data_IF_676175807938
#
_entry.id   IF_676175807938
#
_cell.length_a   1.000
_cell.length_b   1.000
_cell.length_c   1.000
_cell.angle_alpha   90.00
_cell.angle_beta   90.00
_cell.angle_gamma   90.00
#
_symmetry.space_group_name_H-M   'P 1'
#
loop_
_entity.id
_entity.type
_entity.pdbx_description
1 polymer ?
#
# COMPACT_ATOMS: atom_id res chain seq x y z
N UNK A 1 -7.16 -0.29 -2.07
CA UNK A 1 -6.92 1.35 -1.50
C UNK A 1 -5.52 1.43 -2.09
N UNK A 2 -5.18 2.79 -2.61
CA UNK A 2 -3.89 2.91 -3.05
C UNK A 2 -3.16 4.46 -2.92
N UNK A 3 -2.05 4.74 -2.54
CA UNK A 3 -1.08 5.93 -2.28
C UNK A 3 -0.03 5.74 -3.42
N UNK A 4 -0.18 7.01 -4.28
CA UNK A 4 0.90 7.40 -5.16
C UNK A 4 1.70 8.29 -4.92
N UNK A 5 2.96 8.18 -5.28
CA UNK A 5 4.11 9.64 -5.28
C UNK A 5 4.61 9.84 -6.49
N UNK A 6 4.75 10.91 -7.16
CA UNK A 6 5.30 11.35 -8.54
C UNK A 6 6.58 12.12 -7.79
N UNK A 7 7.35 12.22 -9.14
CA UNK A 7 8.69 13.73 -9.83
C UNK A 7 8.25 13.60 -10.86
N UNK A 8 8.63 14.97 -10.95
CA UNK A 8 9.57 15.06 -12.52
C UNK A 8 10.58 16.07 -12.32
N UNK A 9 11.21 16.08 -10.86
CA UNK A 9 12.48 16.33 -11.29
C UNK A 9 13.73 15.24 -12.01
N UNK A 10 15.05 16.06 -12.53
CA UNK A 10 15.73 14.54 -13.85
C UNK A 10 17.05 14.63 -13.18
N UNK A 11 17.41 13.33 -13.17
CA UNK A 11 16.67 12.24 -13.67
C UNK A 11 15.39 11.87 -12.92
N UNK A 12 14.09 10.97 -13.59
CA UNK A 12 12.92 10.89 -12.14
C UNK A 12 13.04 9.92 -11.40
N UNK A 13 13.94 9.20 -12.34
CA UNK A 13 14.02 7.63 -12.08
C UNK A 13 14.89 7.57 -10.51
N UNK A 14 15.23 8.83 -10.16
CA UNK A 14 16.05 8.93 -8.76
C UNK A 14 14.90 8.09 -7.72
N UNK A 15 13.45 8.75 -7.98
CA UNK A 15 12.63 8.42 -6.87
C UNK A 15 12.95 7.06 -6.61
N UNK A 16 13.64 5.60 -7.36
CA UNK A 16 13.61 4.76 -6.69
C UNK A 16 14.53 4.40 -6.07
N UNK A 17 15.89 5.21 -5.90
CA UNK A 17 16.99 5.73 -5.00
C UNK A 17 16.61 5.89 -3.61
N UNK A 18 15.56 7.17 -3.74
CA UNK A 18 15.14 7.15 -2.36
C UNK A 18 14.12 6.94 -1.68
N UNK A 19 13.61 6.11 -2.72
CA UNK A 19 12.37 5.20 -1.62
C UNK A 19 12.96 4.27 -1.72
N UNK A 20 13.94 3.52 -1.71
CA UNK A 20 15.00 2.21 -1.73
C UNK A 20 14.48 1.06 -2.54
N UNK A 21 14.11 1.26 -3.66
CA UNK A 21 12.89 0.37 -4.50
C UNK A 21 13.30 0.28 -5.92
N UNK A 22 13.54 -0.49 -7.25
CA UNK A 22 14.12 -0.86 -7.74
C UNK A 22 12.78 -0.46 -8.85
N UNK A 23 12.26 0.26 -9.93
CA UNK A 23 11.09 0.53 -10.67
C UNK A 23 10.53 -0.54 -11.63
N UNK A 24 12.11 -1.52 -12.33
CA UNK A 24 11.98 -2.95 -12.66
C UNK A 24 11.05 -3.66 -11.84
N UNK A 25 10.97 -3.81 -10.64
CA UNK A 25 10.33 -4.68 -9.96
C UNK A 25 9.20 -4.21 -9.24
N UNK A 26 8.48 -5.61 -8.76
CA UNK A 26 7.15 -5.73 -8.12
C UNK A 26 7.83 -6.04 -7.30
N UNK A 27 7.59 -4.84 -5.57
CA UNK A 27 8.05 -5.20 -4.46
C UNK A 27 6.35 -5.71 -3.84
N UNK A 28 6.67 -6.43 -2.98
CA UNK A 28 5.29 -7.01 -1.72
C UNK A 28 5.81 -6.92 -0.65
N UNK A 29 4.56 -7.09 -0.31
CA UNK A 29 5.08 -7.74 1.46
C UNK A 29 3.52 -8.01 2.40
N UNK A 30 3.72 -9.08 3.27
CA UNK A 30 2.79 -9.65 4.08
C UNK A 30 2.59 -8.53 5.01
N UNK A 31 1.21 -7.99 5.40
CA UNK A 31 0.40 -7.72 6.39
C UNK A 31 -0.71 -8.32 7.19
N UNK A 32 -0.69 -8.00 8.74
CA UNK A 32 -1.51 -8.91 9.50
C UNK A 32 -3.08 -8.65 9.05
N UNK A 33 -3.75 -8.05 7.98
CA UNK A 33 -4.69 -7.96 7.86
C UNK A 33 -4.80 -7.70 5.99
N UNK A 34 -3.49 -8.42 5.45
CA UNK A 34 -3.45 -8.63 4.14
C UNK A 34 -2.36 -8.20 3.68
N UNK A 35 -1.88 -7.48 2.44
CA UNK A 35 -0.64 -7.59 1.45
C UNK A 35 -0.36 -5.94 0.92
N UNK A 36 0.63 -5.83 1.38
CA UNK A 36 0.86 -4.29 0.27
C UNK A 36 2.01 -4.83 -1.14
N UNK A 37 1.05 -3.83 -1.99
CA UNK A 37 2.10 -4.05 -3.62
C UNK A 37 2.67 -2.89 -3.69
N UNK A 38 4.22 -2.41 -4.20
CA UNK A 38 4.90 -1.45 -4.62
C UNK A 38 5.03 -1.73 -5.65
N UNK A 39 4.85 -0.66 -6.58
CA UNK A 39 5.19 -0.65 -8.17
C UNK A 39 5.23 0.90 -8.86
N UNK A 40 5.69 0.46 -10.33
CA UNK A 40 5.82 2.17 -10.39
C UNK A 40 5.40 1.82 -11.77
N UNK A 41 3.49 2.75 -11.54
CA UNK A 41 3.42 2.91 -13.13
C UNK A 41 3.88 3.38 -14.49
N UNK A 42 4.86 4.65 -13.85
CA UNK A 42 5.88 4.95 -14.75
C UNK A 42 7.37 5.24 -14.33
N UNK A 43 8.00 5.16 -15.08
CA UNK A 43 9.41 5.47 -14.69
C UNK A 43 10.54 5.71 -16.18
N UNK A 44 10.24 7.00 -15.89
CA UNK A 44 10.76 7.75 -17.15
C UNK A 44 11.98 8.84 -16.77
N UNK A 45 12.97 9.07 -17.27
CA UNK A 45 13.54 10.58 -17.07
C UNK A 45 13.04 11.66 -16.87
N UNK A 46 11.73 12.17 -17.63
CA UNK A 46 10.82 12.85 -17.59
C UNK A 46 9.86 12.94 -16.21
N UNK A 47 9.62 11.94 -16.09
CA UNK A 47 7.94 11.42 -14.91
C UNK A 47 8.40 10.10 -14.28
N UNK A 48 8.75 10.01 -12.68
CA UNK A 48 8.57 8.95 -12.23
C UNK A 48 7.34 8.79 -10.87
N UNK A 49 6.54 7.85 -11.00
CA UNK A 49 5.80 7.69 -10.10
C UNK A 49 5.65 6.43 -9.79
N UNK A 50 6.04 5.90 -7.87
CA UNK A 50 5.74 4.88 -7.35
C UNK A 50 4.38 4.72 -6.85
N UNK A 51 3.94 3.72 -6.95
CA UNK A 51 2.29 3.39 -6.47
C UNK A 51 2.20 2.51 -5.15
N UNK A 52 2.02 2.91 -4.20
CA UNK A 52 1.83 1.64 -3.17
C UNK A 52 -0.11 1.32 -2.83
N UNK A 53 -0.29 0.13 -3.36
CA UNK A 53 -1.88 -0.14 -3.66
C UNK A 53 -1.64 -1.28 -2.03
N UNK A 54 -2.83 -1.28 -1.53
CA UNK A 54 -3.01 -2.41 -0.18
C UNK A 54 -4.28 -3.00 -0.51
N UNK A 55 -4.02 -4.36 -0.66
CA UNK A 55 -5.30 -5.56 -0.58
C UNK A 55 -4.98 -6.00 0.62
N UNK A 56 -6.89 -5.78 1.01
CA UNK A 56 -7.19 -6.31 2.55
C UNK A 56 -7.85 -7.03 2.45
N UNK A 57 -7.87 -8.23 3.23
CA UNK A 57 -8.59 -9.35 3.34
C UNK A 57 -9.72 -8.75 4.52
N UNK A 58 -11.08 -8.52 4.02
CA UNK A 58 -11.91 -8.15 4.63
C UNK A 58 -12.59 -9.19 5.74
N UNK A 59 -12.42 -10.63 5.37
CA UNK A 59 -12.26 -11.36 6.11
C UNK A 59 -11.56 -11.90 6.88
N UNK A 60 -10.17 -12.00 6.87
CA UNK A 60 -9.26 -12.38 7.80
C UNK A 60 -9.27 -10.90 8.70
N UNK A 61 -9.70 -9.90 8.26
CA UNK A 61 -9.94 -8.66 9.56
C UNK A 61 -10.33 -9.10 10.61
N UNK A 62 -11.98 -9.45 10.33
CA UNK A 62 -13.00 -10.06 11.60
C UNK A 62 -13.05 -11.35 11.98
N UNK A 63 -11.87 -12.35 11.34
CA UNK A 63 -12.09 -13.80 11.82
C UNK A 63 -11.48 -13.60 13.38
N UNK A 64 -12.31 -14.36 14.09
CA UNK A 64 -11.49 -14.94 15.44
C UNK A 64 -12.02 -13.73 16.53
N UNK A 65 -12.02 -12.14 16.06
CA UNK A 65 -12.54 -10.94 16.93
C UNK A 65 -13.48 -11.32 17.70
N UNK A 66 -14.00 -12.03 18.64
CA UNK A 66 -15.15 -11.82 19.89
C UNK A 66 -16.77 -11.14 19.17
N UNK A 67 -17.84 -11.86 19.74
CA UNK A 67 -18.70 -10.92 18.89
C UNK A 67 -19.01 -9.48 19.36
N UNK A 68 -18.48 -8.30 19.15
CA UNK A 68 -19.20 -6.98 19.20
C UNK A 68 -20.21 -6.74 18.59
N UNK A 69 -20.88 -6.05 18.88
CA UNK A 69 -22.17 -5.67 18.53
C UNK A 69 -22.25 -5.51 16.68
N UNK A 70 -23.13 -6.14 16.30
CA UNK A 70 -23.45 -5.91 15.07
C UNK A 70 -22.57 -6.72 14.08
N UNK A 71 -23.29 -7.91 14.24
CA UNK A 71 -22.38 -8.84 12.88
C UNK A 71 -22.38 -8.35 11.54
N UNK A 72 -23.29 -7.70 10.91
CA UNK A 72 -22.70 -7.19 9.49
C UNK A 72 -22.38 -5.80 9.50
N UNK A 73 -21.63 -4.89 10.44
CA UNK A 73 -21.24 -3.74 10.05
C UNK A 73 -19.24 -4.42 10.28
N UNK A 74 -19.31 -5.69 10.58
CA UNK A 74 -18.10 -5.95 10.60
C UNK A 74 -17.61 -6.58 9.25
N UNK A 75 -18.51 -7.25 8.31
CA UNK A 75 -18.11 -8.22 7.28
C UNK A 75 -18.11 -6.98 6.30
N UNK A 76 -19.15 -5.84 6.39
CA UNK A 76 -19.39 -4.61 5.35
C UNK A 76 -18.85 -3.36 6.01
N UNK A 77 -17.38 -2.73 5.39
CA UNK A 77 -17.18 -1.89 5.80
C UNK A 77 -16.40 -1.08 5.28
N UNK A 78 -15.92 0.12 5.50
CA UNK A 78 -14.85 1.02 4.36
C UNK A 78 -13.39 0.22 4.49
N UNK A 79 -12.95 -0.11 5.42
CA UNK A 79 -11.74 -0.32 5.93
C UNK A 79 -10.92 -0.99 4.79
N UNK A 80 -11.58 -2.09 3.88
CA UNK A 80 -10.01 -2.14 2.81
C UNK A 80 -10.01 -1.35 1.98
N UNK A 81 -10.68 0.18 1.73
CA UNK A 81 -10.98 1.39 0.85
C UNK A 81 -10.66 2.45 1.35
N UNK A 82 -10.79 2.59 2.70
CA UNK A 82 -10.22 4.06 3.37
C UNK A 82 -8.59 4.13 3.53
N UNK A 83 -8.41 5.25 2.88
CA UNK A 83 -7.15 5.72 3.67
C UNK A 83 -6.95 5.75 5.25
N UNK A 84 -7.01 4.64 6.17
CA UNK A 84 -6.68 4.63 7.42
C UNK A 84 -5.76 4.25 7.56
N UNK A 85 -4.95 4.38 9.03
CA UNK A 85 -4.24 3.52 9.93
C UNK A 85 -3.11 2.42 9.11
N UNK A 86 -4.12 1.63 8.63
CA UNK A 86 -3.83 0.97 8.00
C UNK A 86 -2.66 0.94 6.60
N UNK A 87 -2.88 2.54 6.03
CA UNK A 87 -1.55 3.05 5.17
C UNK A 87 -0.30 3.12 5.55
N UNK A 88 -0.47 3.79 7.02
CA UNK A 88 0.59 4.31 8.11
C UNK A 88 1.61 3.27 8.09
N UNK A 89 0.70 2.04 8.50
CA UNK A 89 1.47 0.35 8.57
C UNK A 89 2.21 0.25 7.38
N UNK A 90 1.42 0.10 6.06
CA UNK A 90 1.93 -0.31 4.79
C UNK A 90 3.22 0.47 4.44
N UNK A 91 2.93 1.88 4.76
CA UNK A 91 4.18 2.54 4.30
C UNK A 91 5.60 2.19 5.25
N UNK A 92 5.42 2.37 6.98
CA UNK A 92 6.30 1.92 7.64
C UNK A 92 6.85 0.52 6.89
N UNK A 93 5.86 -0.80 6.58
CA UNK A 93 6.41 -1.94 6.35
C UNK A 93 7.28 -1.87 4.88
N UNK A 94 6.92 -1.04 4.02
CA UNK A 94 7.17 -0.78 2.66
C UNK A 94 8.27 -0.14 2.24
N UNK A 95 8.65 1.21 2.89
CA UNK A 95 9.38 2.42 2.48
C UNK A 95 10.16 2.87 3.40
N UNK A 96 9.92 1.93 4.82
CA UNK A 96 11.50 2.22 5.83
C UNK A 96 13.06 1.52 5.51
N UNK A 97 13.70 2.18 5.68
CA UNK A 97 15.02 1.87 5.21
C UNK A 97 16.05 1.49 6.08
#
# INVERSE_FOLDING_TARGET
MFFSIATTHRPATDLGFLLHKHPDRLHAAELSFGKAWLFYPEASDERCEAALLLDVDPIGLVRGKGQADGLLDQYVNDRPYAASSFLSVALNKMLRT
#
